data_IF_568889914197
#
_entry.id   IF_568889914197
#
_cell.length_a   1.000
_cell.length_b   1.000
_cell.length_c   1.000
_cell.angle_alpha   90.00
_cell.angle_beta   90.00
_cell.angle_gamma   90.00
#
_symmetry.space_group_name_H-M   'P 1'
#
loop_
_entity.id
_entity.type
_entity.pdbx_description
1 polymer ?
#
# COMPACT_ATOMS: atom_id res chain seq x y z
N UNK A 1 -8.81 -12.39 -18.66
CA UNK A 1 -8.62 -11.64 -17.57
C UNK A 1 -8.31 -12.45 -16.69
N UNK A 2 -7.10 -12.55 -15.92
CA UNK A 2 -6.52 -13.88 -14.91
C UNK A 2 -7.31 -12.92 -13.55
N UNK A 3 -8.15 -13.72 -13.09
CA UNK A 3 -8.94 -13.35 -11.76
C UNK A 3 -7.44 -12.82 -10.99
N UNK A 4 -7.34 -11.95 -10.54
CA UNK A 4 -6.61 -11.06 -9.88
C UNK A 4 -6.60 -11.57 -8.58
N UNK A 5 -6.04 -12.39 -7.47
CA UNK A 5 -6.55 -13.04 -6.23
C UNK A 5 -7.15 -11.73 -5.18
N UNK A 6 -8.05 -12.25 -4.32
CA UNK A 6 -9.33 -11.70 -3.72
C UNK A 6 -7.91 -10.74 -2.93
N UNK A 7 -7.32 -10.80 -2.56
CA UNK A 7 -6.13 -10.41 -1.36
C UNK A 7 -5.53 -8.72 -2.04
N UNK A 8 -5.07 -8.91 -3.28
CA UNK A 8 -4.30 -7.94 -4.07
C UNK A 8 -5.26 -6.70 -3.64
N UNK A 9 -6.58 -6.71 -3.63
CA UNK A 9 -7.12 -5.48 -3.03
C UNK A 9 -6.60 -4.79 -1.89
N UNK A 10 -6.51 -5.26 -0.96
CA UNK A 10 -6.05 -4.60 0.09
C UNK A 10 -4.65 -3.96 -0.60
N UNK A 11 -4.82 -2.84 0.58
CA UNK A 11 -3.29 -2.15 0.60
C UNK A 11 -2.13 -2.88 0.57
N UNK A 12 -1.22 -2.79 0.01
CA UNK A 12 0.46 -3.13 -0.11
C UNK A 12 1.11 -2.52 1.24
N UNK A 13 1.35 -3.10 2.30
CA UNK A 13 1.92 -2.67 3.77
C UNK A 13 3.57 -2.25 3.27
N UNK A 14 4.02 -3.12 2.47
CA UNK A 14 5.42 -3.09 2.22
C UNK A 14 6.11 -1.64 1.42
N UNK A 15 4.75 -0.44 0.72
CA UNK A 15 5.51 0.14 -0.04
C UNK A 15 6.15 1.10 0.48
N UNK A 16 7.21 1.76 -0.55
CA UNK A 16 7.94 3.19 -0.12
C UNK A 16 6.85 4.18 0.97
N UNK A 17 6.31 4.71 -0.05
CA UNK A 17 5.20 5.71 -0.09
C UNK A 17 4.20 5.78 1.62
N UNK A 18 3.99 4.15 2.20
CA UNK A 18 3.30 4.09 3.36
C UNK A 18 4.51 4.19 4.11
N UNK A 19 6.18 4.27 3.86
CA UNK A 19 6.71 3.91 4.85
C UNK A 19 7.81 3.10 4.93
N UNK A 20 7.43 2.11 4.11
CA UNK A 20 8.06 0.75 3.79
C UNK A 20 9.55 0.80 4.00
N UNK A 21 10.31 -0.01 4.61
CA UNK A 21 11.76 0.10 3.76
C UNK A 21 12.58 -1.37 4.00
N UNK A 22 13.40 -1.66 3.26
CA UNK A 22 13.93 -2.67 2.80
C UNK A 22 15.30 -2.58 3.51
N UNK A 23 15.52 -2.58 4.95
CA UNK A 23 16.47 -2.49 6.02
C UNK A 23 17.70 -3.79 5.70
N UNK A 24 17.57 -4.61 5.12
CA UNK A 24 18.74 -5.47 5.27
C UNK A 24 18.69 -6.56 4.08
N UNK A 25 19.76 -6.81 3.23
CA UNK A 25 19.81 -8.12 2.57
C UNK A 25 21.23 -8.69 3.22
N UNK A 26 21.47 -10.12 2.66
CA UNK A 26 22.85 -10.38 2.60
C UNK A 26 23.75 -10.28 1.45
N UNK A 27 23.27 -10.47 0.94
CA UNK A 27 23.61 -9.86 -0.75
C UNK A 27 22.88 -8.48 -1.99
N UNK A 28 23.36 -7.27 -2.38
CA UNK A 28 22.46 -6.66 -3.14
C UNK A 28 23.47 -6.76 -4.31
N UNK A 29 24.79 -7.89 -5.15
CA UNK A 29 25.71 -7.14 -5.56
C UNK A 29 25.25 -6.50 -7.46
N UNK A 30 24.49 -7.29 -7.66
CA UNK A 30 24.05 -6.71 -9.28
C UNK A 30 22.75 -5.22 -8.87
N UNK A 31 21.31 -5.13 -8.51
CA UNK A 31 20.65 -4.44 -7.97
C UNK A 31 19.96 -4.26 -6.62
N UNK A 32 19.93 -2.84 -6.32
CA UNK A 32 19.38 -2.33 -5.12
C UNK A 32 18.42 -3.55 -4.32
N UNK A 33 18.79 -3.45 -3.45
CA UNK A 33 17.03 -4.03 -2.62
C UNK A 33 16.19 -3.09 -2.75
N UNK A 34 16.32 -1.84 -2.12
CA UNK A 34 15.64 -1.34 -1.81
C UNK A 34 13.99 -1.31 -3.28
N UNK A 35 14.42 -1.68 -4.70
CA UNK A 35 13.51 -1.52 -5.70
C UNK A 35 12.57 -2.41 -5.29
N UNK A 36 12.87 -3.84 -4.51
CA UNK A 36 11.77 -4.35 -4.22
C UNK A 36 10.28 -3.95 -3.56
N UNK A 37 10.66 -2.79 -2.82
CA UNK A 37 9.32 -1.94 -2.41
C UNK A 37 8.84 -0.83 -3.08
N UNK A 38 9.35 -0.21 -4.22
CA UNK A 38 9.23 0.88 -5.48
C UNK A 38 7.87 0.90 -5.45
N UNK A 39 6.95 1.77 -5.79
CA UNK A 39 5.67 1.81 -6.63
C UNK A 39 5.63 1.61 -7.81
N UNK A 40 4.54 0.85 -8.50
CA UNK A 40 4.38 0.39 -9.58
C UNK A 40 5.07 -0.65 -9.97
N UNK A 41 4.70 -1.08 -11.52
CA UNK A 41 5.69 -1.81 -12.20
C UNK A 41 7.02 -1.93 -12.46
N UNK A 42 7.71 -3.29 -12.34
CA UNK A 42 9.44 -2.76 -13.00
C UNK A 42 9.46 -2.25 -14.68
N UNK A 43 10.48 -1.54 -14.54
CA UNK A 43 10.77 -0.95 -15.86
C UNK A 43 12.25 -1.81 -16.41
N UNK A 44 11.82 -1.99 -17.84
CA UNK A 44 13.12 -2.66 -18.06
C UNK A 44 13.46 -1.58 -19.65
N UNK A 45 15.23 -1.41 -19.15
CA UNK A 45 15.60 -0.52 -20.54
C UNK A 45 16.60 -1.87 -21.23
N UNK A 46 16.64 -2.16 -22.41
CA UNK A 46 17.39 -3.19 -23.37
C UNK A 46 18.99 -2.26 -23.75
N UNK A 47 19.84 -3.22 -23.03
CA UNK A 47 21.33 -3.37 -23.49
C UNK A 47 21.63 -1.92 -22.38
N UNK A 48 20.95 -1.68 -21.38
CA UNK A 48 21.43 -0.74 -20.25
C UNK A 48 22.74 -1.34 -19.47
N UNK A 49 23.79 -1.42 -19.77
CA UNK A 49 24.72 -2.42 -19.16
C UNK A 49 25.78 -1.29 -18.77
N UNK A 50 25.52 -1.72 -17.15
CA UNK A 50 26.75 -1.19 -15.66
C UNK A 50 27.72 -2.33 -15.88
N UNK A 51 29.01 -2.02 -14.62
CA UNK A 51 29.87 -2.55 -14.54
C UNK A 51 29.61 -3.69 -14.05
N UNK A 52 28.32 -3.94 -13.72
CA UNK A 52 28.21 -5.08 -12.65
C UNK A 52 27.43 -5.76 -13.68
N UNK A 53 27.17 -5.70 -14.85
CA UNK A 53 25.66 -6.33 -16.22
C UNK A 53 24.91 -5.59 -15.99
N UNK A 54 23.58 -6.00 -16.75
CA UNK A 54 22.49 -5.29 -17.58
C UNK A 54 21.72 -4.90 -16.19
N UNK A 55 21.39 -3.97 -16.17
CA UNK A 55 20.72 -2.73 -14.86
C UNK A 55 19.21 -3.17 -14.85
N UNK A 56 18.92 -3.99 -13.92
CA UNK A 56 17.35 -4.36 -13.60
C UNK A 56 17.10 -3.32 -12.40
N UNK A 57 15.27 -3.60 -12.62
CA UNK A 57 14.75 -2.40 -11.47
C UNK A 57 14.36 -3.37 -10.78
N UNK A 58 14.93 -3.91 -9.92
CA UNK A 58 14.33 -4.89 -8.73
C UNK A 58 15.77 -5.22 -7.93
N UNK A 59 15.69 -6.49 -6.66
CA UNK A 59 16.78 -6.54 -6.41
C UNK A 59 17.22 -8.12 -7.03
N UNK A 60 18.44 -8.06 -7.11
CA UNK A 60 19.52 -9.32 -7.70
C UNK A 60 20.69 -9.35 -7.26
N UNK A 61 21.06 -10.67 -6.41
CA UNK A 61 22.56 -11.46 -6.27
C UNK A 61 22.96 -12.07 -7.35
N UNK A 62 24.27 -12.03 -6.68
CA UNK A 62 25.26 -12.49 -7.19
C UNK A 62 25.39 -13.82 -7.01
N UNK A 63 25.34 -15.09 -8.44
CA UNK A 63 25.55 -16.08 -8.43
C UNK A 63 25.94 -17.40 -7.30
N UNK A 64 25.15 -17.84 -6.37
CA UNK A 64 25.99 -18.87 -5.64
C UNK A 64 26.50 -20.26 -5.94
N UNK A 65 27.64 -20.29 -5.71
CA UNK A 65 27.96 -21.59 -5.55
C UNK A 65 28.49 -22.45 -4.86
N UNK A 66 27.49 -22.05 -3.45
CA UNK A 66 27.75 -22.78 -2.21
C UNK A 66 26.77 -23.23 -1.89
N UNK A 67 26.72 -24.34 -0.98
CA UNK A 67 25.36 -24.54 -0.60
C UNK A 67 24.29 -22.86 0.22
N UNK A 68 23.15 -22.51 0.81
CA UNK A 68 22.42 -21.62 1.04
C UNK A 68 21.79 -21.10 0.28
N UNK A 69 21.30 -19.83 0.55
CA UNK A 69 20.11 -19.18 -0.65
C UNK A 69 20.58 -17.02 -0.20
N UNK A 70 19.73 -16.66 -0.54
CA UNK A 70 19.73 -15.15 -0.41
C UNK A 70 18.76 -14.90 0.41
N UNK A 71 18.73 -13.56 1.15
CA UNK A 71 17.47 -13.18 2.03
C UNK A 71 17.36 -11.48 1.72
N UNK A 72 16.52 -10.72 1.92
CA UNK A 72 15.65 -9.35 2.45
C UNK A 72 14.97 -9.68 3.55
N UNK A 73 14.76 -8.31 3.92
CA UNK A 73 14.04 -7.76 5.09
C UNK A 73 13.81 -6.76 5.15
N UNK A 74 12.16 -6.76 5.12
CA UNK A 74 11.54 -5.76 4.87
C UNK A 74 10.83 -5.25 5.97
N UNK A 75 10.60 -4.13 6.57
CA UNK A 75 10.06 -3.18 7.54
C UNK A 75 9.07 -3.11 7.05
N UNK A 76 7.53 -3.09 7.49
CA UNK A 76 6.41 -2.75 6.82
C UNK A 76 6.17 -1.23 6.92
N UNK A 77 5.51 -0.44 6.42
CA UNK A 77 4.94 0.96 6.92
C UNK A 77 4.37 1.14 7.72
N UNK A 78 3.23 0.04 7.77
CA UNK A 78 2.10 -0.19 8.96
C UNK A 78 2.50 -1.21 9.15
N UNK A 79 2.10 -1.79 10.77
CA UNK A 79 1.81 -3.32 10.70
C UNK A 79 0.60 -3.58 11.01
N UNK A 80 0.40 -4.83 10.57
CA UNK A 80 -1.09 -4.82 9.92
C UNK A 80 -1.06 -6.70 9.80
N UNK A 81 -2.21 -7.05 9.56
CA UNK A 81 -2.65 -8.62 9.03
C UNK A 81 -2.31 -8.90 7.98
N UNK A 82 -1.42 -9.96 7.39
CA UNK A 82 -1.29 -10.03 6.03
C UNK A 82 -2.24 -10.74 5.49
N UNK A 83 -2.59 -10.70 4.11
CA UNK A 83 -3.92 -11.92 3.91
C UNK A 83 -3.15 -12.59 2.60
N UNK A 84 -2.11 -11.84 1.63
CA UNK A 84 -1.20 -12.34 1.15
C UNK A 84 -0.10 -11.73 0.44
N UNK A 85 1.04 -11.69 -0.71
CA UNK A 85 1.99 -11.83 -0.48
C UNK A 85 1.84 -12.05 -2.32
N UNK A 86 2.59 -10.93 -3.02
CA UNK A 86 3.48 -11.41 -4.99
C UNK A 86 4.68 -11.17 -4.63
N UNK A 87 5.19 -11.99 -5.57
CA UNK A 87 6.49 -12.18 -5.56
C UNK A 87 6.69 -11.51 -7.01
N UNK A 88 7.01 -10.50 -7.75
CA UNK A 88 7.20 -10.06 -8.67
C UNK A 88 8.31 -10.45 -9.54
N UNK A 89 8.74 -11.18 -10.26
CA UNK A 89 9.48 -11.47 -11.20
C UNK A 89 9.82 -10.69 -12.53
N UNK A 90 8.95 -10.22 -12.85
CA UNK A 90 9.02 -9.03 -13.99
C UNK A 90 10.46 -8.62 -14.63
N UNK A 91 10.86 -8.92 -15.71
CA UNK A 91 12.38 -9.20 -16.56
C UNK A 91 13.46 -9.98 -16.16
N UNK A 92 12.58 -10.55 -15.07
CA UNK A 92 14.23 -11.39 -14.54
C UNK A 92 13.76 -12.99 -15.06
N UNK A 93 14.06 -13.03 -16.30
CA UNK A 93 13.67 -13.94 -17.21
C UNK A 93 14.37 -15.88 -17.16
N UNK A 94 15.78 -14.87 -16.74
CA UNK A 94 16.56 -16.10 -17.04
C UNK A 94 17.33 -16.77 -15.50
N UNK A 95 17.47 -15.50 -14.42
CA UNK A 95 18.20 -14.77 -13.81
C UNK A 95 17.17 -14.80 -12.54
N UNK A 96 15.56 -15.35 -12.39
CA UNK A 96 14.78 -15.43 -11.32
C UNK A 96 15.25 -16.49 -10.01
N UNK A 97 14.97 -16.17 -9.01
CA UNK A 97 15.57 -17.18 -8.43
C UNK A 97 14.07 -18.49 -8.39
N UNK A 98 14.49 -20.09 -8.62
CA UNK A 98 13.81 -20.92 -8.85
C UNK A 98 12.97 -21.17 -7.71
N UNK A 99 13.22 -20.69 -7.02
CA UNK A 99 11.79 -20.81 -5.73
C UNK A 99 12.24 -19.91 -4.95
N UNK A 100 10.96 -19.60 -3.89
CA UNK A 100 10.91 -18.36 -2.57
C UNK A 100 9.95 -18.80 -1.61
N UNK A 101 10.61 -18.71 -0.01
CA UNK A 101 9.71 -18.00 1.02
C UNK A 101 9.43 -16.93 1.33
N UNK A 102 8.66 -16.89 2.21
CA UNK A 102 7.91 -15.43 2.91
C UNK A 102 7.89 -16.36 4.59
N UNK A 103 9.04 -15.51 5.22
CA UNK A 103 8.53 -15.02 6.83
C UNK A 103 8.25 -14.14 7.10
N UNK A 104 7.62 -13.86 8.62
CA UNK A 104 7.41 -12.33 8.82
C UNK A 104 7.46 -12.56 10.82
N UNK A 105 7.85 -11.86 11.10
CA UNK A 105 8.39 -11.15 12.40
C UNK A 105 7.06 -10.00 12.92
N UNK A 106 6.61 -10.18 14.70
CA UNK A 106 6.43 -8.76 15.16
C UNK A 106 7.47 -8.58 16.11
N UNK A 107 8.01 -7.42 16.03
CA UNK A 107 8.73 -6.64 17.00
C UNK A 107 8.03 -5.51 17.42
N UNK A 108 8.37 -5.13 18.50
CA UNK A 108 8.25 -3.92 19.49
C UNK A 108 9.16 -2.68 19.54
N UNK A 109 9.52 -1.36 19.08
CA UNK A 109 10.59 -0.85 18.79
C UNK A 109 11.03 -0.48 17.74
N UNK A 110 12.71 -0.37 17.32
CA UNK A 110 13.44 -0.03 16.78
C UNK A 110 15.03 -1.08 16.50
N UNK A 111 14.68 -2.23 16.26
CA UNK A 111 15.62 -3.08 16.37
C UNK A 111 16.83 -2.71 15.19
N UNK A 112 18.23 -2.86 16.04
CA UNK A 112 18.86 -2.61 14.22
C UNK A 112 18.82 -3.96 13.67
N UNK A 113 18.77 -3.87 12.17
CA UNK A 113 18.82 -4.68 10.76
C UNK A 113 19.48 -6.27 11.40
N UNK A 114 20.62 -6.64 11.41
CA UNK A 114 21.53 -7.28 11.95
C UNK A 114 20.69 -8.14 13.23
N UNK A 115 20.21 -7.58 14.21
CA UNK A 115 19.58 -8.19 15.37
C UNK A 115 18.46 -8.93 14.83
N UNK A 116 18.00 -7.96 13.75
CA UNK A 116 16.48 -8.95 13.17
C UNK A 116 16.98 -10.17 12.33
N UNK A 117 17.93 -10.11 11.41
CA UNK A 117 18.51 -11.38 10.79
C UNK A 117 18.92 -12.51 11.44
N UNK A 118 19.36 -12.19 12.43
CA UNK A 118 19.42 -13.36 13.26
C UNK A 118 18.55 -13.83 14.00
N UNK A 119 17.08 -13.51 14.28
CA UNK A 119 16.36 -13.72 15.31
C UNK A 119 15.94 -14.85 14.74
N UNK A 120 15.25 -15.44 16.43
CA UNK A 120 14.67 -16.75 16.00
C UNK A 120 13.59 -16.95 16.22
N UNK A 121 12.74 -15.95 16.10
CA UNK A 121 11.28 -16.08 16.53
C UNK A 121 10.52 -15.37 14.53
N UNK A 122 11.11 -15.25 13.61
CA UNK A 122 10.30 -15.76 12.55
C UNK A 122 9.79 -16.98 12.01
N UNK A 123 8.63 -16.54 11.67
CA UNK A 123 7.47 -17.26 11.35
C UNK A 123 7.42 -17.37 9.99
N UNK A 124 7.30 -18.78 9.17
CA UNK A 124 7.31 -19.27 7.72
C UNK A 124 5.41 -18.79 7.56
N UNK A 125 5.31 -17.70 6.72
CA UNK A 125 4.27 -17.35 6.31
C UNK A 125 3.81 -17.68 4.73
N UNK A 126 4.88 -18.46 4.16
CA UNK A 126 4.47 -18.14 2.79
C UNK A 126 6.03 -19.58 2.68
N UNK A 127 5.47 -21.10 2.93
CA UNK A 127 6.55 -22.71 2.82
C UNK A 127 7.11 -21.90 1.26
N UNK A 128 8.49 -22.62 1.13
CA UNK A 128 9.11 -22.72 0.20
C UNK A 128 8.26 -22.98 -0.74
N UNK A 129 8.10 -22.53 -2.18
CA UNK A 129 7.72 -22.71 -3.16
C UNK A 129 8.28 -22.01 -4.70
N UNK A 130 8.01 -22.96 -5.79
CA UNK A 130 8.50 -22.49 -7.08
C UNK A 130 7.76 -21.18 -7.50
N UNK A 131 8.39 -20.47 -8.09
CA UNK A 131 7.81 -19.11 -8.95
C UNK A 131 8.39 -19.27 -10.27
N UNK A 132 7.42 -18.70 -11.08
CA UNK A 132 7.65 -18.34 -12.31
C UNK A 132 8.53 -17.19 -12.81
N UNK A 133 9.34 -16.67 -13.94
CA UNK A 133 10.40 -16.07 -14.14
C UNK A 133 9.35 -14.86 -14.99
N UNK A 134 9.28 -13.74 -15.30
CA UNK A 134 8.96 -12.46 -15.78
C UNK A 134 7.34 -12.97 -15.66
N UNK A 135 6.66 -12.95 -14.08
CA UNK A 135 5.75 -13.24 -13.94
C UNK A 135 5.14 -12.48 -12.47
N UNK A 136 4.00 -12.53 -11.98
CA UNK A 136 3.46 -12.17 -10.98
C UNK A 136 3.31 -13.39 -10.37
N UNK A 137 4.55 -13.98 -8.97
CA UNK A 137 3.68 -15.06 -8.15
C UNK A 137 2.94 -14.94 -6.94
N UNK A 138 1.90 -14.94 -7.12
CA UNK A 138 0.79 -14.50 -5.71
C UNK A 138 0.65 -15.84 -4.63
N UNK A 139 0.65 -15.70 -3.55
CA UNK A 139 0.62 -16.22 -2.36
C UNK A 139 -0.37 -15.93 -1.45
N UNK A 140 -1.84 -16.94 -0.92
CA UNK A 140 -2.36 -16.54 -0.25
C UNK A 140 -1.44 -16.89 1.22
N UNK A 141 -1.70 -16.00 2.05
CA UNK A 141 -0.96 -16.14 3.50
C UNK A 141 -2.98 -16.26 4.53
N UNK A 142 -2.57 -17.11 5.36
CA UNK A 142 -3.52 -17.43 6.25
C UNK A 142 -3.28 -17.56 7.73
N UNK A 143 -2.91 -16.06 8.09
CA UNK A 143 -2.65 -15.85 9.30
C UNK A 143 -3.29 -14.95 9.74
N UNK A 144 -4.07 -14.51 10.64
CA UNK A 144 -4.43 -13.58 11.40
C UNK A 144 -3.64 -12.86 12.36
N UNK A 145 -2.56 -12.97 12.55
CA UNK A 145 -1.67 -12.60 13.27
C UNK A 145 -0.93 -11.22 12.90
N UNK A 146 -0.65 -10.30 13.75
CA UNK A 146 -0.43 -8.91 13.42
C UNK A 146 1.51 -9.31 13.11
N UNK A 147 1.77 -8.21 12.30
CA UNK A 147 3.22 -8.56 12.09
C UNK A 147 3.98 -7.42 11.64
N UNK A 148 5.10 -7.03 11.93
CA UNK A 148 5.77 -5.56 11.22
C UNK A 148 6.92 -5.88 10.59
N UNK A 149 7.44 -6.94 10.15
CA UNK A 149 8.24 -7.16 9.20
C UNK A 149 7.96 -8.59 8.25
N UNK A 150 8.54 -8.42 6.97
CA UNK A 150 8.61 -9.42 6.76
C UNK A 150 9.85 -10.11 6.08
N UNK A 151 10.39 -11.50 5.78
CA UNK A 151 11.81 -11.80 4.84
C UNK A 151 11.46 -12.02 3.90
N UNK A 152 11.95 -11.86 2.90
CA UNK A 152 11.61 -12.57 1.25
C UNK A 152 13.33 -13.59 1.50
N UNK A 153 13.22 -14.99 1.41
CA UNK A 153 14.40 -15.87 0.80
C UNK A 153 13.89 -16.61 -0.57
N UNK A 154 15.22 -16.00 -1.14
CA UNK A 154 15.29 -16.81 -2.87
C UNK A 154 15.96 -17.84 -2.63
N UNK A 155 16.07 -19.00 -3.53
CA UNK A 155 16.79 -19.92 -3.66
C UNK A 155 17.39 -20.71 -4.74
N UNK A 156 18.55 -20.67 -5.13
CA UNK A 156 19.44 -20.22 -3.92
C UNK A 156 20.21 -18.87 -3.96
N UNK A 157 19.54 -17.76 -5.33
CA UNK A 157 20.22 -16.74 -5.50
C UNK A 157 19.04 -16.15 -6.65
N UNK A 158 19.26 -15.36 -7.49
CA UNK A 158 18.66 -14.52 -8.17
C UNK A 158 17.95 -12.94 -8.24
N UNK A 159 16.97 -12.46 -8.95
CA UNK A 159 16.71 -11.60 -8.60
C UNK A 159 14.50 -11.69 -8.72
N UNK A 160 14.44 -10.18 -8.12
CA UNK A 160 12.84 -10.51 -7.80
C UNK A 160 12.79 -8.53 -8.15
N UNK A 161 11.78 -8.55 -9.01
CA UNK A 161 11.54 -7.17 -9.56
C UNK A 161 10.83 -6.28 -7.96
N UNK A 162 9.67 -7.15 -7.45
CA UNK A 162 8.90 -6.60 -6.63
C UNK A 162 8.58 -7.56 -5.27
N UNK A 163 8.26 -7.21 -4.29
CA UNK A 163 7.63 -7.60 -3.33
C UNK A 163 6.39 -6.81 -2.77
N UNK A 164 5.39 -7.14 -3.15
CA UNK A 164 4.03 -6.65 -2.44
C UNK A 164 3.59 -7.28 -1.53
N UNK A 165 3.30 -6.62 -0.09
CA UNK A 165 2.83 -7.59 1.14
C UNK A 165 1.33 -6.68 1.20
N UNK A 166 -0.18 -7.74 0.93
CA UNK A 166 -1.11 -7.00 0.91
C UNK A 166 -1.84 -7.65 2.21
N UNK A 167 -2.53 -6.11 2.77
CA UNK A 167 -3.27 -7.00 4.12
C UNK A 167 -3.85 -5.83 4.48
N UNK A 168 -4.85 -5.93 5.58
CA UNK A 168 -5.13 -5.08 6.81
C UNK A 168 -4.04 -4.14 7.56
N UNK A 169 -3.69 -2.53 7.76
CA UNK A 169 -3.11 -1.89 8.66
C UNK A 169 -3.93 -2.47 10.05
N UNK A 170 -3.31 -2.44 11.17
CA UNK A 170 -3.27 -2.65 12.31
C UNK A 170 -1.69 -1.91 13.32
N UNK A 171 -2.20 -0.51 12.90
CA UNK A 171 -1.40 0.20 13.88
C UNK A 171 -0.88 -0.02 15.74
N UNK A 172 0.05 0.36 16.16
CA UNK A 172 -0.11 0.40 17.47
C UNK A 172 -1.23 1.82 18.11
N UNK A 173 -2.11 0.86 18.67
CA UNK A 173 -3.06 1.36 19.71
C UNK A 173 -2.92 2.48 20.73
N UNK A 174 -1.32 2.41 21.34
CA UNK A 174 -0.46 3.22 22.30
C UNK A 174 -1.12 4.30 21.62
N UNK A 175 -0.63 5.08 20.14
CA UNK A 175 -0.62 6.14 19.65
C UNK A 175 -1.89 7.07 19.11
N UNK A 176 -2.89 5.43 19.21
CA UNK A 176 -4.55 6.21 18.78
C UNK A 176 -5.24 6.81 20.39
N UNK A 177 -5.15 7.79 20.47
CA UNK A 177 -5.78 9.24 20.96
C UNK A 177 -4.62 9.94 21.62
N UNK A 178 -3.46 10.14 21.18
CA UNK A 178 -2.59 11.21 21.76
C UNK A 178 -2.97 12.40 20.96
N UNK A 179 -3.68 13.09 20.17
CA UNK A 179 -4.08 13.89 20.15
C UNK A 179 -5.41 13.85 18.87
N UNK A 180 -5.68 15.05 17.93
CA UNK A 180 -6.69 14.56 16.98
C UNK A 180 -5.83 13.77 16.14
N UNK A 181 -6.26 12.98 15.10
CA UNK A 181 -5.80 12.35 13.79
C UNK A 181 -6.45 12.02 12.82
N UNK A 182 -5.91 11.76 11.32
CA UNK A 182 -6.50 11.38 10.23
C UNK A 182 -7.12 9.84 10.52
N UNK A 183 -8.97 9.52 10.63
CA UNK A 183 -9.15 8.93 10.77
C UNK A 183 -9.65 8.20 9.52
N UNK A 184 -9.09 9.10 8.12
CA UNK A 184 -9.54 7.99 7.06
C UNK A 184 -7.98 6.98 7.15
N UNK A 185 -6.49 7.62 7.58
CA UNK A 185 -5.51 7.44 7.51
C UNK A 185 -5.59 5.65 6.91
N UNK A 186 -4.62 5.15 6.54
CA UNK A 186 -4.14 4.12 6.66
C UNK A 186 -3.33 3.64 7.79
N UNK A 187 -2.28 4.69 8.03
CA UNK A 187 -1.08 4.76 9.28
C UNK A 187 -1.93 4.28 10.45
N UNK A 188 -3.48 4.98 10.53
CA UNK A 188 -4.34 4.79 11.35
C UNK A 188 -5.24 3.70 11.66
N UNK A 189 -4.77 3.10 10.55
CA UNK A 189 -6.26 1.67 10.50
C UNK A 189 -7.35 1.86 9.67
N UNK A 190 -7.08 2.80 9.10
CA UNK A 190 -8.62 3.33 7.75
C UNK A 190 -7.95 1.97 6.42
N UNK A 191 -9.14 1.67 5.70
CA UNK A 191 -9.16 1.02 4.82
C UNK A 191 -10.64 0.95 4.09
N UNK A 192 -10.21 1.50 2.69
CA UNK A 192 -11.04 1.32 1.51
C UNK A 192 -12.05 0.43 1.64
N UNK A 193 -12.88 0.00 1.74
CA UNK A 193 -13.60 -0.95 1.61
C UNK A 193 -14.19 -1.63 -0.01
N UNK A 194 -14.62 -0.43 -0.58
CA UNK A 194 -15.12 -0.30 -1.84
C UNK A 194 -14.97 0.92 -3.02
N UNK A 195 -14.96 0.68 -4.15
CA UNK A 195 -15.21 2.01 -4.70
C UNK A 195 -16.07 1.69 -6.03
N UNK A 196 -16.43 2.73 -7.03
CA UNK A 196 -17.27 2.59 -7.87
C UNK A 196 -16.29 2.29 -9.12
N UNK A 197 -15.22 2.18 -9.48
CA UNK A 197 -13.82 2.16 -10.49
C UNK A 197 -13.07 2.22 -9.80
N UNK A 198 -11.80 1.32 -10.36
CA UNK A 198 -10.82 0.78 -10.03
C UNK A 198 -9.75 1.24 -11.58
N UNK A 199 -9.67 1.78 -12.46
CA UNK A 199 -9.27 1.76 -13.80
C UNK A 199 -7.74 1.99 -13.57
N UNK A 200 -7.61 3.40 -13.13
CA UNK A 200 -6.03 3.74 -13.26
C UNK A 200 -4.83 3.67 -12.23
N UNK A 201 -5.83 3.43 -10.90
CA UNK A 201 -5.07 3.47 -10.01
C UNK A 201 -5.84 3.35 -8.48
N UNK A 202 -5.18 2.12 -7.70
CA UNK A 202 -5.75 1.75 -6.55
C UNK A 202 -6.33 2.60 -5.81
N UNK A 203 -7.74 2.82 -5.33
CA UNK A 203 -8.62 3.61 -4.44
C UNK A 203 -7.82 3.81 -2.99
N UNK A 204 -6.94 2.85 -2.83
CA UNK A 204 -6.05 2.92 -1.38
C UNK A 204 -5.24 3.88 -1.29
N UNK A 205 -4.84 4.50 -2.24
CA UNK A 205 -3.57 5.57 -2.20
C UNK A 205 -4.54 6.60 -2.09
N UNK A 206 -5.70 7.16 -1.72
CA UNK A 206 -6.52 8.59 -1.56
C UNK A 206 -6.27 8.55 0.05
N UNK A 207 -6.12 7.42 0.49
CA UNK A 207 -5.52 7.45 2.40
C UNK A 207 -4.54 7.24 3.06
N UNK A 208 -3.52 7.37 1.67
CA UNK A 208 -2.06 6.81 2.20
C UNK A 208 -1.31 8.45 2.80
N UNK A 209 0.33 8.30 3.20
CA UNK A 209 0.21 9.51 4.67
C UNK A 209 0.97 10.15 3.30
N UNK A 210 1.04 11.23 3.96
CA UNK A 210 2.33 12.23 3.01
C UNK A 210 1.25 13.28 1.78
N UNK A 211 1.75 14.02 0.59
CA UNK A 211 1.61 14.50 -0.03
C UNK A 211 1.38 13.53 -1.10
N UNK A 212 0.75 13.57 -2.52
CA UNK A 212 1.24 12.20 -3.50
C UNK A 212 2.50 13.40 -4.06
N UNK A 213 3.44 12.52 -5.10
CA UNK A 213 4.43 13.24 -5.64
C UNK A 213 4.03 13.28 -7.39
N UNK A 214 3.15 12.05 -7.65
CA UNK A 214 2.96 12.28 -9.25
C UNK A 214 1.48 11.87 -8.67
N UNK A 215 0.49 12.02 -10.55
CA UNK A 215 -0.83 11.66 -10.36
C UNK A 215 -1.09 10.46 -10.12
N UNK A 216 -0.15 9.35 -10.40
CA UNK A 216 0.07 7.98 -10.02
C UNK A 216 -0.15 7.46 -8.60
N UNK A 217 -0.03 8.39 -8.09
CA UNK A 217 0.25 8.30 -6.22
C UNK A 217 -1.20 8.58 -5.80
N UNK A 218 -2.23 8.96 -6.10
CA UNK A 218 -3.61 9.43 -5.96
C UNK A 218 -4.09 8.07 -6.40
N UNK A 219 -5.73 8.14 -6.44
CA UNK A 219 -7.22 7.60 -7.31
C UNK A 219 -7.26 8.26 -8.56
N UNK A 220 -7.59 7.56 -9.41
CA UNK A 220 -8.38 7.79 -10.60
C UNK A 220 -9.40 7.00 -11.45
N UNK A 221 -10.37 7.71 -11.94
CA UNK A 221 -11.16 7.14 -12.31
C UNK A 221 -11.43 7.44 -13.97
N UNK A 222 -12.21 6.14 -14.39
CA UNK A 222 -12.16 6.22 -16.17
C UNK A 222 -13.94 7.37 -16.27
N UNK A 223 -13.37 8.03 -17.30
CA UNK A 223 -14.35 9.30 -17.57
C UNK A 223 -15.44 8.78 -17.95
N UNK A 224 -16.79 8.80 -17.38
CA UNK A 224 -17.92 9.14 -17.27
C UNK A 224 -18.77 9.34 -18.57
N UNK A 225 -19.56 8.87 -18.94
CA UNK A 225 -20.88 9.02 -19.97
C UNK A 225 -22.40 8.84 -19.58
N UNK A 226 -22.28 8.83 -18.04
CA UNK A 226 -23.63 8.67 -17.74
C UNK A 226 -24.32 9.54 -16.83
N UNK A 227 -25.13 9.42 -15.96
CA UNK A 227 -25.62 10.79 -14.91
C UNK A 227 -25.62 10.51 -13.39
N UNK A 228 -24.30 9.25 -13.49
CA UNK A 228 -24.08 8.62 -12.16
C UNK A 228 -22.43 9.73 -11.88
N UNK A 229 -22.12 8.67 -10.33
CA UNK A 229 -20.87 9.67 -10.10
C UNK A 229 -20.01 8.46 -9.34
N UNK A 230 -18.59 8.76 -9.47
CA UNK A 230 -17.62 7.89 -8.32
C UNK A 230 -18.02 8.23 -7.02
N UNK A 231 -17.41 7.00 -6.34
CA UNK A 231 -17.05 6.89 -5.03
C UNK A 231 -16.26 5.70 -4.72
N UNK A 232 -15.71 6.25 -2.95
CA UNK A 232 -14.89 5.70 -2.22
C UNK A 232 -15.23 5.41 -0.98
N UNK A 233 -15.56 3.93 -0.67
CA UNK A 233 -16.22 3.70 0.53
C UNK A 233 -14.70 3.41 1.31
N UNK A 234 -14.72 4.05 3.05
CA UNK A 234 -13.73 3.74 3.66
C UNK A 234 -14.18 3.59 5.09
N UNK A 235 -13.62 2.65 5.90
CA UNK A 235 -13.62 2.25 6.70
C UNK A 235 -12.99 3.03 7.96
N UNK A 236 -13.18 3.64 8.73
CA UNK A 236 -11.93 4.84 9.70
C UNK A 236 -11.24 4.01 10.77
N UNK A 237 -10.40 4.91 11.38
CA UNK A 237 -9.31 4.28 12.34
C UNK A 237 -9.87 3.44 13.74
N UNK A 238 -10.99 3.91 13.74
CA UNK A 238 -12.43 3.86 14.60
C UNK A 238 -13.17 4.57 14.67
N UNK A 239 -14.56 4.35 15.43
CA UNK A 239 -15.67 5.59 15.89
C UNK A 239 -14.95 6.59 16.11
N UNK A 240 -15.31 8.00 15.61
CA UNK A 240 -14.83 9.10 15.63
C UNK A 240 -15.45 10.34 15.36
N UNK A 241 -15.49 11.21 15.96
CA UNK A 241 -16.05 12.68 15.46
C UNK A 241 -15.05 12.84 14.69
N UNK A 242 -15.64 13.72 12.96
CA UNK A 242 -15.18 14.28 12.11
C UNK A 242 -14.82 15.96 12.21
N UNK A 243 -14.05 16.30 12.32
CA UNK A 243 -13.63 18.14 12.71
C UNK A 243 -13.27 19.06 11.38
N UNK A 244 -12.75 18.14 10.57
CA UNK A 244 -11.83 18.65 9.50
C UNK A 244 -11.93 17.96 8.14
N UNK A 245 -12.87 17.98 7.06
CA UNK A 245 -12.74 17.53 5.32
C UNK A 245 -11.35 17.81 5.02
N UNK A 246 -10.01 17.31 4.74
CA UNK A 246 -9.39 17.80 3.37
C UNK A 246 -9.62 16.62 2.26
N UNK A 247 -9.89 17.53 1.14
CA UNK A 247 -10.00 16.37 -0.19
C UNK A 247 -9.11 17.56 -1.27
N UNK A 248 -7.69 16.93 -1.39
CA UNK A 248 -6.61 17.19 -2.15
C UNK A 248 -6.83 16.80 -3.54
N UNK A 249 -6.60 17.55 -4.80
CA UNK A 249 -7.10 17.44 -6.30
C UNK A 249 -5.02 17.12 -6.33
N UNK A 250 -4.38 17.75 -5.67
CA UNK A 250 -2.73 17.73 -6.62
C UNK A 250 -2.49 17.29 -7.38
N UNK A 251 -1.44 17.52 -8.42
CA UNK A 251 -1.29 16.95 -9.71
C UNK A 251 -2.71 16.33 -11.10
N UNK A 252 -3.67 16.76 -10.37
CA UNK A 252 -4.97 16.37 -11.29
C UNK A 252 -5.44 18.03 -11.59
N UNK A 253 -4.89 18.42 -12.59
CA UNK A 253 -4.98 19.57 -13.33
C UNK A 253 -5.99 19.40 -14.36
N UNK A 254 -5.85 18.34 -15.17
CA UNK A 254 -7.18 18.21 -16.68
C UNK A 254 -8.17 17.44 -16.10
N UNK A 255 -7.90 16.67 -15.03
CA UNK A 255 -9.05 15.25 -14.88
C UNK A 255 -9.33 15.36 -13.27
N UNK A 256 -9.28 16.78 -12.83
CA UNK A 256 -9.59 16.80 -11.22
C UNK A 256 -11.09 16.50 -11.02
N UNK A 257 -11.84 16.10 -10.40
CA UNK A 257 -13.42 16.02 -10.67
C UNK A 257 -13.92 17.72 -10.26
N UNK A 258 -15.18 18.10 -10.72
CA UNK A 258 -15.78 19.29 -10.84
C UNK A 258 -16.47 19.60 -9.17
N UNK A 259 -16.62 18.83 -8.47
CA UNK A 259 -17.31 18.72 -7.18
C UNK A 259 -17.17 17.35 -6.44
N UNK A 260 -17.33 17.48 -5.18
CA UNK A 260 -17.28 15.89 -4.43
C UNK A 260 -17.84 16.62 -2.95
N UNK A 261 -18.83 15.62 -2.26
CA UNK A 261 -19.59 15.24 -1.23
C UNK A 261 -18.74 14.67 -0.21
N UNK A 262 -19.06 14.28 1.42
CA UNK A 262 -19.01 13.19 1.84
C UNK A 262 -19.85 13.47 2.69
N UNK A 263 -20.19 11.76 2.88
CA UNK A 263 -21.20 11.51 4.14
C UNK A 263 -20.73 10.45 4.86
N UNK A 264 -21.15 10.57 6.61
CA UNK A 264 -20.08 9.61 7.54
C UNK A 264 -21.51 8.27 7.40
N UNK A 265 -21.18 6.99 7.85
CA UNK A 265 -21.85 6.33 8.40
C UNK A 265 -21.51 6.15 9.94
N UNK A 266 -23.08 6.44 10.48
CA UNK A 266 -22.65 5.73 12.16
C UNK A 266 -23.15 4.78 12.52
N UNK A 267 -22.23 4.10 13.93
CA UNK A 267 -22.45 2.74 14.15
C UNK A 267 -23.74 2.11 14.00
N UNK A 268 -24.24 2.84 13.97
CA UNK A 268 -25.87 2.88 13.90
C UNK A 268 -26.85 1.83 12.41
N UNK A 269 -26.00 2.08 11.62
CA UNK A 269 -25.89 2.20 9.88
C UNK A 269 -26.75 3.67 9.33
N UNK A 270 -27.05 4.34 10.11
CA UNK A 270 -27.33 5.78 9.60
C UNK A 270 -26.49 6.60 8.50
N UNK A 271 -27.02 7.10 7.48
CA UNK A 271 -25.89 7.68 6.79
C UNK A 271 -25.81 9.73 6.92
N UNK A 272 -25.43 10.09 7.48
CA UNK A 272 -24.85 11.33 7.89
C UNK A 272 -24.05 12.51 6.97
N UNK A 273 -24.73 13.63 6.59
CA UNK A 273 -23.65 14.46 5.60
C UNK A 273 -22.33 14.97 6.31
N UNK A 274 -21.51 14.60 6.32
CA UNK A 274 -20.25 15.49 6.58
C UNK A 274 -20.18 16.52 5.91
N UNK A 275 -19.66 17.02 4.64
CA UNK A 275 -19.68 17.61 4.00
C UNK A 275 -20.52 17.79 2.65
N UNK A 276 -21.42 18.49 2.66
CA UNK A 276 -22.22 18.63 0.61
C UNK A 276 -21.47 18.68 -0.07
N UNK A 277 -21.84 18.85 -1.21
CA UNK A 277 -21.92 18.95 -2.39
C UNK A 277 -21.03 19.97 -3.07
N UNK A 278 -19.68 20.09 -3.08
CA UNK A 278 -19.37 21.25 -2.93
C UNK A 278 -18.18 21.80 -4.22
N UNK A 279 -17.69 22.35 -5.29
CA UNK A 279 -17.37 22.62 -6.06
C UNK A 279 -15.77 22.62 -5.87
N UNK A 280 -14.54 22.22 -6.66
CA UNK A 280 -13.40 21.46 -6.47
C UNK A 280 -12.78 22.29 -7.47
N UNK A 281 -11.51 23.36 -7.11
CA UNK A 281 -10.39 23.39 -8.11
C UNK A 281 -9.62 22.44 -8.58
N UNK A 282 -8.81 22.29 -9.65
CA UNK A 282 -8.02 21.82 -9.84
C UNK A 282 -6.08 21.70 -9.36
N UNK A 283 -5.51 20.90 -8.75
CA UNK A 283 -4.37 20.96 -8.43
C UNK A 283 -4.50 21.91 -7.08
N UNK A 284 -5.25 21.38 -6.36
CA UNK A 284 -5.49 22.18 -4.80
C UNK A 284 -6.31 21.20 -3.88
N UNK A 285 -5.39 22.10 -2.52
CA UNK A 285 -5.68 21.13 -1.10
C UNK A 285 -6.84 22.08 -0.29
N UNK A 286 -8.33 21.54 -0.56
CA UNK A 286 -9.25 22.73 0.26
C UNK A 286 -9.48 21.89 1.41
N UNK A 287 -9.89 22.54 2.23
CA UNK A 287 -10.01 22.35 3.44
C UNK A 287 -10.77 22.72 4.09
N UNK A 288 -12.07 22.44 4.70
CA UNK A 288 -13.41 22.25 5.19
C UNK A 288 -13.82 21.83 6.52
N UNK A 289 -13.98 23.44 7.64
CA UNK A 289 -14.76 22.67 9.08
C UNK A 289 -15.88 21.72 8.81
N UNK A 290 -16.16 21.13 10.21
CA UNK A 290 -17.36 20.49 9.99
C UNK A 290 -18.01 20.55 11.24
N UNK A 291 -18.92 20.91 11.55
CA UNK A 291 -20.02 21.09 12.89
C UNK A 291 -20.58 19.96 13.54
N UNK A 292 -20.57 18.56 12.49
CA UNK A 292 -21.15 17.75 13.64
C UNK A 292 -20.70 17.57 14.62
N UNK A 293 -21.38 16.58 15.61
CA UNK A 293 -20.47 15.98 16.66
C UNK A 293 -21.12 14.06 16.45
N UNK A 294 -21.55 13.91 15.52
CA UNK A 294 -21.71 12.55 15.44
C UNK A 294 -20.75 11.91 15.21
N UNK A 295 -20.83 10.73 15.97
CA UNK A 295 -19.56 9.70 15.62
C UNK A 295 -20.13 8.54 14.40
N UNK A 296 -18.53 8.55 13.85
CA UNK A 296 -18.92 7.34 12.64
C UNK A 296 -17.76 6.67 12.42
N UNK A 297 -18.38 5.55 11.82
CA UNK A 297 -17.13 4.70 11.27
C UNK A 297 -16.87 3.98 10.25
N UNK A 298 -17.39 4.60 9.41
CA UNK A 298 -17.32 5.01 7.66
C UNK A 298 -17.07 6.00 7.42
N UNK A 299 -16.66 6.15 6.06
CA UNK A 299 -16.71 7.40 5.33
C UNK A 299 -16.76 7.08 4.03
N UNK A 300 -17.73 7.44 2.97
CA UNK A 300 -18.20 7.63 1.80
C UNK A 300 -17.85 8.89 1.26
N UNK A 301 -16.57 9.33 0.16
CA UNK A 301 -16.07 9.95 -0.73
C UNK A 301 -16.70 10.20 -1.73
N UNK A 302 -17.66 11.23 -2.50
CA UNK A 302 -18.53 10.98 -3.95
C UNK A 302 -17.88 12.33 -4.85
N UNK A 303 -17.39 11.93 -6.26
CA UNK A 303 -16.57 13.06 -6.46
C UNK A 303 -17.81 12.73 -8.04
N UNK A 304 -17.91 14.32 -8.21
CA UNK A 304 -18.99 14.48 -9.31
C UNK A 304 -18.35 14.71 -10.93
N UNK A 305 -18.43 14.57 -11.79
CA UNK A 305 -19.09 13.08 -12.09
C UNK A 305 -18.36 12.32 -11.95
N UNK A 306 -16.69 12.29 -12.30
CA UNK A 306 -15.66 11.86 -12.36
C UNK A 306 -13.93 12.17 -12.08
N UNK A 307 -12.62 11.57 -12.28
CA UNK A 307 -11.67 12.10 -12.19
C UNK A 307 -10.95 11.72 -11.31
N UNK A 308 -9.88 12.38 -10.93
CA UNK A 308 -9.16 11.62 -9.19
C UNK A 308 -8.47 12.51 -8.80
N UNK A 309 -8.07 12.03 -7.50
CA UNK A 309 -7.79 13.03 -6.38
C UNK A 309 -6.87 12.66 -5.47
N UNK A 310 -5.87 12.88 -5.27
CA UNK A 310 -4.31 12.98 -4.49
C UNK A 310 -4.91 12.57 -3.19
N UNK A 311 -5.62 12.94 -2.21
CA UNK A 311 -6.14 12.41 -0.71
C UNK A 311 -6.99 12.84 -0.22
N UNK A 312 -7.92 12.12 0.67
CA UNK A 312 -8.75 12.63 1.14
C UNK A 312 -8.11 12.32 2.78
N UNK A 313 -8.39 13.25 3.54
CA UNK A 313 -8.32 13.20 5.25
C UNK A 313 -9.35 13.85 5.89
N UNK A 314 -9.44 12.78 6.87
CA UNK A 314 -10.46 13.02 8.10
C UNK A 314 -10.35 13.42 9.25
N UNK A 315 -9.49 14.84 9.65
CA UNK A 315 -9.14 14.98 10.81
C UNK A 315 -10.21 14.73 11.57
N UNK A 316 -10.29 14.32 13.30
CA UNK A 316 -11.03 14.10 14.00
C UNK A 316 -10.56 13.37 15.62
N UNK A 317 -11.27 13.09 16.11
CA UNK A 317 -11.25 12.35 17.32
C UNK A 317 -11.90 11.25 17.32
N UNK A 318 -10.95 10.14 17.98
CA UNK A 318 -12.18 8.82 17.84
C UNK A 318 -12.88 9.08 19.41
N UNK A 319 -14.26 8.71 19.42
CA UNK A 319 -15.03 8.37 20.49
C UNK A 319 -14.83 7.77 21.13
#
# INVERSE_FOLDING_TARGET
MTDTPDFTWLPDLALRPLGGAVIWANDESFAEKENLINPGPASYRRASFGHKGQVYDGWETRRRREPGHDQAIVRLGVPGVICGVVVDTAWFKGNYPPEVSIEALAVDGYPPAEQLASDGGWVTIVARAKVVGDADNPFVVSSEKRWTHVRLSIYPDGGVARLRVHGEGRPDRRFLGAGPLDLAALENGGLVLDCSNRFYSSPQHVIFPGLARVMGDGWETARRRDDGNDWVLIKLAGPGVVRLVEIDTSYFVGNSPGAAAVVGRQPTGEWIELLPRTNLLPDTRHRFLVSTKDVVDQARLEIYPDGGLSRLRLFGDLA
#
